data_IF_804989176835
#
_entry.id   IF_804989176835
#
_cell.length_a   1.000
_cell.length_b   1.000
_cell.length_c   1.000
_cell.angle_alpha   90.00
_cell.angle_beta   90.00
_cell.angle_gamma   90.00
#
_symmetry.space_group_name_H-M   'P 1'
#
loop_
_entity.id
_entity.type
_entity.pdbx_description
1 polymer ?
#
# COMPACT_ATOMS: atom_id res chain seq x y z
N UNK A 1 22.88 9.18 19.24
CA UNK A 1 21.51 8.92 19.30
C UNK A 1 20.84 7.80 18.30
N UNK A 2 20.79 6.75 18.76
CA UNK A 2 20.41 5.79 17.69
C UNK A 2 19.58 6.33 16.88
N UNK A 3 19.11 5.96 15.25
CA UNK A 3 19.20 4.97 14.24
C UNK A 3 17.92 5.02 13.63
N UNK A 4 17.70 4.80 12.36
CA UNK A 4 17.00 4.45 11.94
C UNK A 4 15.81 5.65 11.28
N UNK A 5 15.34 5.51 10.25
CA UNK A 5 15.44 5.29 8.65
C UNK A 5 15.36 5.25 7.30
N UNK A 6 16.32 5.84 6.93
CA UNK A 6 16.64 6.70 5.58
C UNK A 6 16.23 5.92 4.24
N UNK A 7 15.24 5.45 4.52
CA UNK A 7 14.47 4.50 3.09
C UNK A 7 12.62 5.03 3.02
N UNK A 8 12.78 5.33 1.89
CA UNK A 8 11.11 5.90 1.41
C UNK A 8 10.31 7.32 1.57
N UNK A 9 11.36 7.71 1.50
CA UNK A 9 11.22 9.04 0.97
C UNK A 9 11.29 9.31 -0.83
N UNK A 10 10.77 7.76 -1.53
CA UNK A 10 10.18 7.84 -2.92
C UNK A 10 9.02 8.87 -3.51
N UNK A 11 9.68 10.08 -3.22
CA UNK A 11 9.32 11.14 -4.36
C UNK A 11 7.87 10.63 -5.38
N UNK A 12 6.47 10.82 -5.19
CA UNK A 12 5.39 10.89 -6.08
C UNK A 12 5.64 12.09 -7.04
N UNK A 13 6.83 11.80 -8.01
CA UNK A 13 7.19 12.85 -8.92
C UNK A 13 6.86 11.85 -10.63
N UNK A 14 6.04 12.58 -11.16
CA UNK A 14 6.19 12.08 -12.61
C UNK A 14 4.55 11.82 -13.29
N UNK A 15 3.68 12.70 -13.40
CA UNK A 15 3.12 12.28 -14.54
C UNK A 15 3.54 12.07 -15.65
N UNK A 16 3.95 10.77 -15.60
CA UNK A 16 4.54 10.46 -17.08
C UNK A 16 3.70 9.57 -17.89
N UNK A 17 3.64 9.60 -18.96
CA UNK A 17 2.84 8.49 -19.98
C UNK A 17 2.39 7.22 -19.72
N UNK A 18 1.42 6.61 -19.42
CA UNK A 18 0.93 5.08 -19.02
C UNK A 18 1.58 4.65 -19.14
N UNK A 19 2.82 3.93 -19.13
CA UNK A 19 3.30 2.85 -18.93
C UNK A 19 2.98 1.93 -18.15
N UNK A 20 2.59 0.54 -18.97
CA UNK A 20 1.68 -0.52 -18.21
C UNK A 20 2.05 -0.92 -16.77
N UNK A 21 1.26 -0.47 -15.86
CA UNK A 21 1.57 -0.45 -14.46
C UNK A 21 1.58 -1.99 -14.34
N UNK A 22 2.83 -2.61 -13.91
CA UNK A 22 3.06 -4.07 -13.93
C UNK A 22 2.24 -4.79 -12.83
N UNK A 23 1.48 -5.92 -13.15
CA UNK A 23 0.39 -6.54 -12.19
C UNK A 23 1.35 -6.80 -10.97
N UNK A 24 0.69 -6.52 -9.53
CA UNK A 24 1.84 -6.90 -8.77
C UNK A 24 0.86 -7.99 -7.90
N UNK A 25 1.72 -9.10 -7.48
CA UNK A 25 1.37 -9.66 -6.98
C UNK A 25 0.99 -10.26 -5.58
N UNK A 26 -0.25 -10.24 -5.20
CA UNK A 26 -0.24 -10.31 -3.67
C UNK A 26 0.68 -11.31 -3.25
N UNK A 27 0.97 -11.25 -1.90
CA UNK A 27 1.63 -12.65 -1.21
C UNK A 27 0.23 -13.25 -0.64
N UNK A 28 0.01 -14.13 0.12
CA UNK A 28 -0.78 -14.94 1.16
C UNK A 28 -0.76 -14.16 2.53
N UNK A 29 0.35 -13.87 2.52
CA UNK A 29 0.72 -13.58 4.31
C UNK A 29 0.35 -11.79 4.11
N UNK A 30 0.39 -11.13 2.69
CA UNK A 30 0.18 -9.66 2.95
C UNK A 30 -1.19 -9.82 2.58
N UNK A 31 -2.34 -10.65 1.95
CA UNK A 31 -4.02 -10.82 1.99
C UNK A 31 -3.88 -10.99 3.25
N UNK A 32 -3.91 -11.71 4.19
CA UNK A 32 -3.98 -11.99 5.60
C UNK A 32 -3.83 -10.95 6.22
N UNK A 33 -2.81 -10.07 6.19
CA UNK A 33 -2.91 -9.01 7.01
C UNK A 33 -3.99 -7.68 6.61
N UNK A 34 -4.37 -7.69 4.78
CA UNK A 34 -5.42 -6.88 4.55
C UNK A 34 -6.57 -7.13 5.09
N UNK A 35 -7.35 -8.94 5.24
CA UNK A 35 -8.06 -8.62 5.65
C UNK A 35 -8.63 -8.29 7.01
N UNK A 36 -7.27 -8.73 7.54
CA UNK A 36 -7.73 -8.51 8.83
C UNK A 36 -7.53 -6.77 9.22
N UNK A 37 -7.18 -5.73 8.31
CA UNK A 37 -7.48 -4.46 8.64
C UNK A 37 -9.21 -4.37 8.00
N UNK A 38 -9.29 -5.03 7.20
CA UNK A 38 -10.76 -5.15 6.09
C UNK A 38 -12.22 -4.89 7.19
N UNK A 39 -11.56 -5.79 8.29
CA UNK A 39 -12.57 -6.39 9.16
C UNK A 39 -13.08 -5.10 10.05
N UNK A 40 -11.89 -4.37 10.10
CA UNK A 40 -11.74 -3.20 11.35
C UNK A 40 -12.87 -1.77 10.80
N UNK A 41 -12.17 -1.81 9.33
CA UNK A 41 -12.27 -0.80 8.62
C UNK A 41 -12.53 -1.16 7.09
N UNK A 42 -13.88 -0.80 6.55
CA UNK A 42 -14.01 -1.28 4.82
C UNK A 42 -13.23 -0.26 4.12
N UNK A 43 -13.59 1.17 4.36
CA UNK A 43 -13.00 2.28 3.60
C UNK A 43 -12.34 3.40 4.88
N UNK A 44 -11.01 2.57 4.32
CA UNK A 44 -9.87 3.40 5.66
C UNK A 44 -9.27 4.53 4.87
N UNK A 45 -9.12 5.48 5.80
CA UNK A 45 -8.69 7.16 5.30
C UNK A 45 -7.51 7.23 4.65
N UNK A 46 -6.92 8.56 3.86
CA UNK A 46 -6.19 8.09 3.08
C UNK A 46 -4.52 7.97 4.06
N UNK A 47 -4.79 8.16 5.33
CA UNK A 47 -3.62 8.24 5.99
C UNK A 47 -3.52 6.73 6.45
N UNK A 48 -4.73 6.03 6.79
CA UNK A 48 -4.80 4.26 6.61
C UNK A 48 -4.08 3.80 5.98
N UNK A 49 -4.44 4.05 4.62
CA UNK A 49 -4.27 3.18 3.44
C UNK A 49 -2.80 3.65 3.18
N UNK A 50 -1.66 4.87 3.90
CA UNK A 50 -0.47 4.78 4.15
C UNK A 50 0.54 3.79 4.82
N UNK A 51 -0.12 4.01 5.94
CA UNK A 51 -0.01 3.12 6.82
C UNK A 51 -0.01 1.88 6.47
N UNK A 52 -1.16 1.05 6.27
CA UNK A 52 -1.60 -0.43 5.49
C UNK A 52 -0.05 -0.70 4.49
N UNK A 53 -0.26 0.65 3.02
CA UNK A 53 0.78 0.07 2.57
C UNK A 53 2.06 -0.16 3.38
N UNK A 54 2.47 0.79 3.61
CA UNK A 54 4.21 0.60 4.16
C UNK A 54 4.03 -0.64 5.39
N UNK A 55 3.12 -0.95 6.20
CA UNK A 55 3.34 -2.43 6.69
C UNK A 55 3.60 -3.26 5.88
N UNK A 56 2.47 -3.75 4.70
CA UNK A 56 2.18 -4.83 3.89
C UNK A 56 3.19 -4.69 2.71
N UNK A 57 4.13 -3.94 2.80
CA UNK A 57 5.22 -3.88 1.61
C UNK A 57 4.63 -3.41 0.37
N UNK A 58 3.73 -2.74 -0.03
CA UNK A 58 2.77 -2.57 -1.21
C UNK A 58 2.66 -0.98 -1.51
N UNK A 59 2.70 -1.02 -2.62
CA UNK A 59 2.07 0.42 -3.72
C UNK A 59 0.82 1.17 -2.57
N UNK A 60 1.19 2.15 -2.22
CA UNK A 60 -0.73 2.54 -1.72
C UNK A 60 -1.39 2.19 -2.96
N UNK A 61 -1.29 2.72 -3.86
CA UNK A 61 -2.40 2.21 -5.32
C UNK A 61 -3.24 1.15 -5.14
N UNK A 62 -1.80 0.10 -4.45
CA UNK A 62 -2.12 -1.53 -4.93
C UNK A 62 -3.52 -1.95 -3.73
N UNK A 63 -2.98 -1.44 -2.38
CA UNK A 63 -4.08 -1.45 -1.20
C UNK A 63 -4.98 -0.84 -1.41
N UNK A 64 -4.90 0.33 -1.82
CA UNK A 64 -6.18 1.42 -2.55
C UNK A 64 -7.51 0.06 -3.41
N UNK A 65 -6.71 -0.07 -4.51
CA UNK A 65 -7.64 -1.31 -5.42
C UNK A 65 -8.21 -2.18 -4.61
N UNK A 66 -7.19 -2.55 -3.83
CA UNK A 66 -7.48 -4.16 -3.40
C UNK A 66 -8.62 -3.81 -2.23
N UNK A 67 -9.13 -2.69 -1.20
CA UNK A 67 -10.00 -2.19 -0.39
C UNK A 67 -11.24 -1.84 -1.17
N UNK A 68 -11.14 -1.62 -2.56
CA UNK A 68 -11.89 -1.31 -3.46
C UNK A 68 -12.85 -2.31 -4.02
N UNK A 69 -11.97 -3.55 -4.49
CA UNK A 69 -12.11 -4.57 -5.46
C UNK A 69 -13.20 -5.68 -4.41
N UNK A 70 -12.86 -5.47 -2.78
CA UNK A 70 -13.27 -6.33 -1.53
C UNK A 70 -14.45 -6.22 -1.21
#
# INVERSE_FOLDING_TARGET
>A
KRKLSEAEELKDLGDQPKDKRLRTTILPEQLDYLYQKYQVESNPSRKMLENIAREVGLKKRVVQVWFQNT
#
